data_IF_571787425817
#
_entry.id   IF_571787425817
#
_cell.length_a   1.000
_cell.length_b   1.000
_cell.length_c   1.000
_cell.angle_alpha   90.00
_cell.angle_beta   90.00
_cell.angle_gamma   90.00
#
_symmetry.space_group_name_H-M   'P 1'
#
loop_
_entity.id
_entity.type
_entity.pdbx_description
1 polymer ?
#
# COMPACT_ATOMS: atom_id res chain seq x y z
N UNK A 1 -14.15 21.33 -7.20
CA UNK A 1 -12.81 19.95 -5.43
C UNK A 1 -12.49 19.04 -6.23
N UNK A 2 -11.17 19.49 -5.93
CA UNK A 2 -9.79 18.35 -6.39
C UNK A 2 -10.42 16.77 -5.14
N UNK A 3 -11.30 15.91 -6.07
CA UNK A 3 -12.00 14.90 -5.37
C UNK A 3 -10.94 13.30 -5.89
N UNK A 4 -9.90 13.85 -5.46
CA UNK A 4 -8.34 12.76 -5.15
C UNK A 4 -8.36 12.42 -3.99
N UNK A 5 -8.16 11.35 -3.88
CA UNK A 5 -7.14 11.41 -2.54
C UNK A 5 -6.02 11.35 -1.38
N UNK A 6 -6.08 12.34 -0.98
CA UNK A 6 -4.89 12.72 -0.08
C UNK A 6 -3.63 11.38 -0.03
N UNK A 7 -2.50 11.37 0.18
CA UNK A 7 -1.87 10.33 0.31
C UNK A 7 -1.83 9.64 1.51
N UNK A 8 -1.98 10.72 2.64
CA UNK A 8 -2.54 9.68 4.20
C UNK A 8 -3.74 9.10 4.08
N UNK A 9 -4.94 9.27 3.05
CA UNK A 9 -6.12 9.02 2.89
C UNK A 9 -5.88 7.65 2.42
N UNK A 10 -5.03 7.31 0.84
CA UNK A 10 -4.47 6.21 0.21
C UNK A 10 -3.92 5.47 1.15
N UNK A 11 -2.95 5.59 2.06
CA UNK A 11 -2.28 5.01 3.43
C UNK A 11 -3.18 3.99 4.28
N UNK A 12 -4.35 4.74 4.80
CA UNK A 12 -5.72 4.59 5.20
C UNK A 12 -5.92 3.27 4.63
N UNK A 13 -6.70 3.80 3.43
CA UNK A 13 -7.37 3.08 2.32
C UNK A 13 -6.91 1.69 2.24
N UNK A 14 -5.83 1.47 2.07
CA UNK A 14 -5.06 0.38 1.27
C UNK A 14 -4.77 -0.45 2.35
N UNK A 15 -4.84 0.09 3.90
CA UNK A 15 -5.09 -0.75 5.55
C UNK A 15 -6.35 -1.24 5.40
N UNK A 16 -7.52 -0.51 4.93
CA UNK A 16 -8.72 -0.70 5.27
C UNK A 16 -9.32 -1.70 4.23
N UNK A 17 -8.61 -1.80 3.27
CA UNK A 17 -9.08 -2.82 2.20
C UNK A 17 -8.18 -4.44 2.36
N UNK A 18 -7.07 -4.66 3.04
CA UNK A 18 -6.44 -5.47 3.49
C UNK A 18 -7.32 -6.14 4.77
N UNK A 19 -8.09 -5.35 5.64
CA UNK A 19 -8.92 -5.86 6.61
C UNK A 19 -10.06 -6.26 5.88
N UNK A 20 -10.46 -5.86 5.02
CA UNK A 20 -11.45 -6.83 3.99
C UNK A 20 -11.63 -8.34 3.65
N UNK A 21 -10.35 -8.62 3.62
CA UNK A 21 -9.75 -9.93 2.87
C UNK A 21 -10.44 -11.33 3.58
N UNK A 22 -10.90 -12.15 2.61
CA UNK A 22 -12.03 -12.88 3.20
C UNK A 22 -10.70 -14.53 3.85
N UNK A 23 -9.62 -14.43 3.52
CA UNK A 23 -8.18 -15.35 3.76
C UNK A 23 -6.97 -14.24 3.93
N UNK A 24 -6.58 -14.82 5.94
CA UNK A 24 -5.39 -14.24 6.51
C UNK A 24 -4.14 -14.01 5.34
N UNK A 25 -3.61 -12.86 5.10
CA UNK A 25 -2.13 -12.72 4.65
C UNK A 25 -0.83 -13.37 6.23
N UNK A 26 0.23 -13.23 5.42
CA UNK A 26 1.16 -13.54 6.50
C UNK A 26 2.28 -12.59 5.85
N UNK A 27 2.58 -11.18 7.15
CA UNK A 27 3.78 -10.54 6.47
C UNK A 27 4.73 -10.18 7.61
N UNK A 28 5.92 -10.87 7.02
CA UNK A 28 7.11 -10.44 8.07
C UNK A 28 8.49 -10.48 6.73
N UNK A 29 9.61 -10.17 7.70
CA UNK A 29 11.14 -10.18 6.65
C UNK A 29 11.34 -12.07 6.51
N UNK A 30 10.29 -12.96 6.99
CA UNK A 30 11.11 -14.18 6.28
C UNK A 30 9.66 -14.71 5.74
N UNK A 31 8.65 -14.04 5.06
CA UNK A 31 7.77 -14.45 3.87
C UNK A 31 7.89 -13.41 2.94
N UNK A 32 7.21 -14.14 2.01
CA UNK A 32 7.44 -13.18 0.70
C UNK A 32 6.42 -12.54 0.80
N UNK A 33 6.37 -11.06 0.48
CA UNK A 33 5.59 -9.59 0.96
C UNK A 33 5.50 -9.04 -0.43
N UNK A 34 5.76 -9.82 -1.93
CA UNK A 34 5.28 -8.99 -2.79
C UNK A 34 4.10 -9.34 -2.79
N UNK A 35 3.14 -10.01 -2.23
CA UNK A 35 1.50 -10.11 -2.27
C UNK A 35 1.21 -8.48 -2.00
N UNK A 36 1.81 -8.10 -0.98
CA UNK A 36 1.68 -6.50 -0.49
C UNK A 36 1.22 -5.70 -1.46
N UNK A 37 2.52 -5.87 -2.36
CA UNK A 37 2.57 -4.35 -3.52
C UNK A 37 1.21 -5.28 -4.51
N UNK A 38 1.30 -5.91 -4.88
CA UNK A 38 -0.04 -6.69 -5.98
C UNK A 38 -1.75 -6.04 -5.02
N UNK A 39 -1.51 -6.06 -3.59
CA UNK A 39 -2.81 -5.60 -3.16
C UNK A 39 -2.88 -4.18 -3.54
N UNK A 40 -1.92 -3.46 -3.15
CA UNK A 40 -1.73 -1.77 -3.02
C UNK A 40 -1.92 -1.43 -4.65
N UNK A 41 -1.34 -2.05 -5.38
CA UNK A 41 -1.54 -1.71 -6.89
C UNK A 41 -3.38 -2.50 -7.21
N UNK A 42 -3.43 -2.91 -6.95
CA UNK A 42 -5.14 -3.19 -7.11
C UNK A 42 -5.76 -1.93 -6.56
N UNK A 43 -5.88 -1.52 -5.51
CA UNK A 43 -6.26 -0.73 -4.87
C UNK A 43 -5.81 0.97 -5.46
N UNK A 44 -4.45 1.27 -5.78
CA UNK A 44 -3.93 1.90 -6.89
C UNK A 44 -5.00 2.50 -8.03
N UNK A 45 -5.14 0.99 -8.18
CA UNK A 45 -5.66 1.00 -9.65
C UNK A 45 -7.32 1.14 -9.49
N UNK A 46 -7.92 0.90 -9.08
CA UNK A 46 -9.14 0.56 -8.89
C UNK A 46 -10.02 2.32 -8.01
N UNK A 47 -8.30 2.70 -7.45
CA UNK A 47 -9.02 4.43 -7.04
C UNK A 47 -8.43 5.57 -8.27
N UNK A 48 -7.62 5.14 -9.64
CA UNK A 48 -7.23 6.27 -10.19
C UNK A 48 -5.92 6.83 -9.91
N UNK A 49 -5.20 6.40 -8.68
CA UNK A 49 -4.00 6.57 -8.48
C UNK A 49 -2.70 6.48 -9.30
N UNK A 50 -1.98 7.21 -8.88
CA UNK A 50 -0.40 7.52 -10.69
C UNK A 50 0.36 6.64 -10.05
N UNK A 51 1.17 6.03 -10.46
CA UNK A 51 1.98 4.82 -10.34
C UNK A 51 2.90 5.64 -9.50
N UNK A 52 3.51 4.39 -8.60
CA UNK A 52 5.01 4.57 -7.71
C UNK A 52 6.31 5.27 -9.23
N UNK A 53 6.78 6.78 -8.57
CA UNK A 53 7.86 7.09 -9.55
C UNK A 53 9.24 5.82 -9.80
N UNK A 54 9.93 6.20 -10.29
CA UNK A 54 10.68 5.03 -10.50
C UNK A 54 11.74 5.72 -9.06
N UNK A 55 12.72 4.55 -8.44
CA UNK A 55 13.54 4.98 -7.47
C UNK A 55 12.48 5.46 -6.19
N UNK A 56 11.33 5.07 -6.01
CA UNK A 56 10.89 5.38 -5.05
C UNK A 56 11.06 5.05 -3.26
N UNK A 57 11.73 3.75 -3.66
CA UNK A 57 11.87 3.09 -2.61
C UNK A 57 13.21 4.11 -2.21
N UNK A 58 14.07 4.47 -2.77
CA UNK A 58 15.25 5.32 -2.10
C UNK A 58 14.98 5.93 -1.07
N UNK A 59 13.75 7.42 -1.35
CA UNK A 59 13.40 7.89 -0.69
C UNK A 59 12.70 8.01 0.74
N UNK A 60 11.84 6.68 1.07
CA UNK A 60 11.29 5.75 2.12
C UNK A 60 12.08 5.83 3.37
N UNK A 61 11.43 6.30 4.31
CA UNK A 61 12.34 6.69 5.42
C UNK A 61 11.05 5.73 6.45
N UNK A 62 11.75 4.08 6.46
CA UNK A 62 11.22 3.27 7.32
C UNK A 62 11.36 3.85 9.44
N UNK A 63 10.44 3.60 9.85
CA UNK A 63 10.43 3.86 11.38
C UNK A 63 11.19 2.54 11.98
N UNK A 64 12.33 3.04 12.64
CA UNK A 64 12.99 2.01 13.25
C UNK A 64 11.55 1.19 14.08
N UNK A 65 11.56 -0.63 14.25
CA UNK A 65 11.19 -1.21 15.53
C UNK A 65 11.47 -0.56 16.97
N UNK A 66 10.27 -0.39 17.21
CA UNK A 66 10.61 0.06 18.69
C UNK A 66 10.50 -1.18 20.01
#
# INVERSE_FOLDING_TARGET
MNDKLTASEAVYGVLAHLSTRVKPITVSEKHDAGILADIANDFCVANGLEDPREDYHKILNHPKER
#
